data_IF_409135014660
#
_entry.id   IF_409135014660
#
_cell.length_a   1.000
_cell.length_b   1.000
_cell.length_c   1.000
_cell.angle_alpha   90.00
_cell.angle_beta   90.00
_cell.angle_gamma   90.00
#
_symmetry.space_group_name_H-M   'P 1'
#
loop_
_entity.id
_entity.type
_entity.pdbx_description
1 polymer ?
#
# COMPACT_ATOMS: atom_id res chain seq x y z
N UNK A 1 41.37 44.08 -5.53
CA UNK A 1 40.40 43.67 -4.82
C UNK A 1 39.08 43.22 -5.62
N UNK A 2 39.06 42.00 -6.33
CA UNK A 2 37.93 41.68 -7.22
C UNK A 2 37.85 39.98 -7.02
N UNK A 3 39.16 39.23 -7.44
CA UNK A 3 39.28 38.14 -7.52
C UNK A 3 38.35 37.39 -6.29
N UNK A 4 38.86 38.11 -4.90
CA UNK A 4 38.34 37.40 -3.89
C UNK A 4 37.03 37.42 -3.50
N UNK A 5 36.01 38.33 -3.90
CA UNK A 5 34.88 38.27 -4.22
C UNK A 5 34.18 37.59 -5.28
N UNK A 6 34.73 37.22 -6.24
CA UNK A 6 34.33 36.82 -7.20
C UNK A 6 34.38 34.48 -6.82
N UNK A 7 35.55 34.53 -5.86
CA UNK A 7 35.59 33.20 -5.56
C UNK A 7 34.64 33.30 -4.08
N UNK A 8 34.50 34.05 -3.09
CA UNK A 8 33.56 34.06 -2.50
C UNK A 8 31.88 33.82 -2.82
N UNK A 9 31.83 34.39 -3.84
CA UNK A 9 30.11 34.51 -4.51
C UNK A 9 29.80 33.25 -5.50
N UNK A 10 31.46 32.42 -6.16
CA UNK A 10 30.98 31.51 -7.02
C UNK A 10 31.44 30.38 -5.72
N UNK A 11 31.79 30.14 -4.48
CA UNK A 11 31.83 29.28 -3.62
C UNK A 11 30.26 29.19 -3.26
N UNK A 12 29.54 30.43 -2.77
CA UNK A 12 28.17 30.56 -2.46
C UNK A 12 27.26 29.62 -2.96
N UNK A 13 27.23 29.86 -4.28
CA UNK A 13 25.84 29.41 -4.99
C UNK A 13 26.74 28.03 -5.66
N UNK A 14 27.80 27.53 -5.58
CA UNK A 14 28.16 25.96 -5.70
C UNK A 14 28.17 24.88 -4.57
N UNK A 15 28.04 25.98 -3.02
CA UNK A 15 27.54 25.20 -1.64
C UNK A 15 26.18 24.35 -2.01
N UNK A 16 25.01 24.47 -2.41
CA UNK A 16 23.75 24.08 -2.54
C UNK A 16 24.08 22.40 -3.50
N UNK A 17 24.73 22.94 -4.68
CA UNK A 17 24.92 21.23 -6.03
C UNK A 17 25.54 20.67 -5.32
N UNK A 18 26.92 21.06 -4.23
CA UNK A 18 27.91 19.97 -3.95
C UNK A 18 27.15 19.15 -2.81
N UNK A 19 26.41 19.74 -1.53
CA UNK A 19 25.80 19.78 -0.90
C UNK A 19 25.05 18.04 -1.35
N UNK A 20 23.63 18.95 -2.42
CA UNK A 20 22.84 18.06 -2.77
C UNK A 20 23.63 16.63 -3.93
N UNK A 21 24.69 16.52 -4.74
CA UNK A 21 25.61 15.83 -5.06
C UNK A 21 25.85 15.05 -4.10
N UNK A 22 25.84 15.06 -2.95
CA UNK A 22 26.48 14.18 -1.98
C UNK A 22 25.47 13.64 -1.11
N UNK A 23 24.50 14.56 -0.82
CA UNK A 23 23.71 13.64 -0.02
C UNK A 23 22.46 12.99 -1.44
N UNK A 24 22.34 12.93 -2.40
CA UNK A 24 21.91 12.13 -3.32
C UNK A 24 22.52 10.81 -3.74
N UNK A 25 24.30 11.40 -3.65
CA UNK A 25 25.04 9.74 -3.52
C UNK A 25 24.92 8.85 -2.80
N UNK A 26 24.48 9.59 -1.06
CA UNK A 26 24.25 8.65 0.58
C UNK A 26 23.27 8.25 0.25
N UNK A 27 22.08 8.96 -0.63
CA UNK A 27 20.57 8.93 -0.36
C UNK A 27 20.16 7.32 0.45
N UNK A 28 19.98 7.07 1.56
CA UNK A 28 19.27 6.12 2.14
C UNK A 28 20.69 4.82 2.15
N UNK A 29 21.43 5.97 2.80
CA UNK A 29 22.76 4.98 2.90
C UNK A 29 23.06 4.29 1.44
N UNK A 30 23.07 4.81 0.24
CA UNK A 30 23.24 4.80 -1.05
C UNK A 30 22.00 3.48 -1.43
N UNK A 31 21.09 3.45 -1.05
CA UNK A 31 19.84 2.88 -1.79
C UNK A 31 19.32 3.12 -3.33
N UNK A 32 19.49 4.84 -3.26
CA UNK A 32 18.43 5.33 -3.80
C UNK A 32 19.57 6.03 -5.12
N UNK A 33 18.93 5.74 -6.53
CA UNK A 33 20.15 6.05 -7.58
C UNK A 33 19.52 7.45 -7.34
N UNK A 34 20.77 8.19 -8.01
CA UNK A 34 20.83 9.50 -8.04
C UNK A 34 19.77 10.26 -9.14
N UNK A 35 19.72 9.44 -9.96
CA UNK A 35 18.86 10.18 -11.07
C UNK A 35 17.32 9.77 -10.67
N UNK A 36 16.93 8.92 -9.59
CA UNK A 36 15.25 8.64 -9.31
C UNK A 36 15.46 9.96 -8.36
N UNK A 37 16.39 10.24 -7.84
CA UNK A 37 16.70 11.65 -6.17
C UNK A 37 16.46 12.41 -7.15
N UNK A 38 17.32 12.79 -8.31
CA UNK A 38 17.25 13.89 -9.13
C UNK A 38 15.63 14.72 -9.78
N UNK A 39 14.77 13.20 -9.98
CA UNK A 39 13.70 13.23 -10.64
C UNK A 39 12.49 13.45 -9.63
N UNK A 40 12.57 13.07 -8.73
CA UNK A 40 11.68 13.15 -7.25
C UNK A 40 11.71 14.47 -6.40
N UNK A 41 13.10 14.91 -7.06
CA UNK A 41 12.90 16.39 -6.19
C UNK A 41 12.19 17.20 -6.92
N UNK A 42 11.12 18.18 -6.69
CA UNK A 42 10.28 19.41 -6.96
C UNK A 42 11.55 20.50 -7.61
N UNK A 43 11.10 21.25 -9.08
CA UNK A 43 11.86 22.52 -9.38
C UNK A 43 12.77 23.40 -8.19
N UNK A 44 13.68 23.73 -8.35
CA UNK A 44 14.05 24.24 -7.55
C UNK A 44 14.27 24.46 -5.98
N UNK A 45 14.32 22.97 -5.82
CA UNK A 45 14.46 22.41 -4.20
C UNK A 45 16.07 22.16 -3.94
N UNK A 46 16.26 22.10 -3.10
CA UNK A 46 17.47 21.82 -2.48
C UNK A 46 17.88 20.49 -1.30
N UNK A 47 18.74 19.38 -1.38
CA UNK A 47 18.48 18.55 0.05
C UNK A 47 18.80 19.30 1.15
N UNK A 48 18.33 19.01 1.88
CA UNK A 48 18.89 19.45 3.29
C UNK A 48 19.53 18.33 4.03
N UNK A 49 18.91 17.01 4.27
CA UNK A 49 19.47 16.17 5.35
C UNK A 49 19.17 14.92 4.72
N UNK A 50 20.09 13.84 5.08
CA UNK A 50 19.98 12.60 4.93
C UNK A 50 19.91 11.39 6.36
N UNK A 51 19.03 11.05 6.86
CA UNK A 51 19.76 10.81 8.23
C UNK A 51 18.59 8.48 7.88
N UNK A 52 20.07 8.01 8.36
CA UNK A 52 19.94 6.39 8.26
C UNK A 52 19.64 5.90 9.67
N UNK A 53 19.05 4.86 10.16
CA UNK A 53 18.73 4.41 11.37
C UNK A 53 18.23 2.82 11.59
N UNK A 54 19.31 2.23 11.68
CA UNK A 54 19.12 0.27 12.00
C UNK A 54 19.30 -0.17 13.48
N UNK A 55 18.24 -0.57 13.50
CA UNK A 55 18.28 -1.62 15.05
C UNK A 55 18.50 -3.11 14.57
N UNK A 56 19.47 -3.85 14.78
CA UNK A 56 19.67 -5.42 14.23
C UNK A 56 18.48 -6.01 15.26
N UNK A 57 18.92 -5.71 16.69
CA UNK A 57 18.27 -6.44 17.67
C UNK A 57 17.26 -5.88 17.44
N UNK A 58 16.44 -5.01 17.09
CA UNK A 58 14.87 -5.25 16.49
C UNK A 58 14.33 -5.21 15.28
N UNK A 59 15.34 -5.33 14.43
CA UNK A 59 14.64 -6.10 13.20
C UNK A 59 14.26 -4.68 12.09
N UNK A 60 14.78 -3.87 12.52
CA UNK A 60 14.13 -2.23 11.94
C UNK A 60 15.28 -1.41 11.29
N UNK A 61 14.83 -1.20 9.83
CA UNK A 61 15.84 0.04 9.37
C UNK A 61 14.60 1.38 9.18
N UNK A 62 15.27 2.48 8.79
CA UNK A 62 14.75 4.11 9.01
C UNK A 62 15.59 4.28 8.02
N UNK A 63 15.30 5.60 6.93
CA UNK A 63 15.76 6.61 6.05
C UNK A 63 14.65 7.72 6.48
N UNK A 64 15.26 8.74 6.18
CA UNK A 64 14.82 10.23 6.06
C UNK A 64 15.83 11.06 5.44
N UNK A 65 15.45 11.45 3.62
CA UNK A 65 15.59 12.27 2.86
C UNK A 65 14.31 13.77 3.19
N UNK A 66 15.23 14.42 3.69
CA UNK A 66 14.38 15.96 3.61
C UNK A 66 15.15 16.61 2.18
N UNK A 67 14.51 18.10 1.85
CA UNK A 67 14.66 18.94 1.16
C UNK A 67 14.39 20.54 1.96
N UNK A 68 15.08 21.59 1.94
CA UNK A 68 14.73 22.64 2.69
C UNK A 68 13.56 23.43 2.21
N UNK A 69 13.31 23.77 3.28
CA UNK A 69 11.55 24.46 3.72
C UNK A 69 11.19 24.67 4.69
N UNK A 70 10.39 26.23 4.72
CA UNK A 70 9.81 26.29 6.59
C UNK A 70 9.02 24.78 7.02
N UNK A 71 8.86 25.09 8.49
CA UNK A 71 8.58 23.94 9.22
C UNK A 71 7.07 23.45 8.92
N UNK A 72 6.67 24.48 8.16
CA UNK A 72 4.99 24.42 8.26
C UNK A 72 4.52 23.38 7.40
N UNK A 73 5.74 23.12 6.09
CA UNK A 73 5.57 22.50 4.77
C UNK A 73 6.46 21.48 4.45
N UNK A 74 5.79 20.15 4.64
CA UNK A 74 6.57 18.86 4.06
C UNK A 74 8.13 19.58 3.59
N UNK A 75 8.84 19.58 4.42
CA UNK A 75 10.56 19.30 4.23
C UNK A 75 10.61 17.78 3.60
N UNK A 76 9.60 16.38 3.46
CA UNK A 76 9.89 15.24 3.46
C UNK A 76 10.03 14.92 1.89
N UNK A 77 11.38 14.81 1.61
CA UNK A 77 11.72 14.07 0.21
C UNK A 77 10.87 12.48 -0.12
N UNK A 78 11.83 12.12 1.35
CA UNK A 78 11.56 10.79 1.02
C UNK A 78 11.43 10.23 3.01
N UNK A 79 10.25 9.17 3.46
CA UNK A 79 10.76 8.93 4.68
C UNK A 79 10.68 7.16 4.38
N UNK A 80 11.33 6.33 4.85
CA UNK A 80 11.09 5.11 5.11
C UNK A 80 11.33 4.22 6.29
N UNK A 81 10.41 3.39 6.48
CA UNK A 81 10.31 2.48 7.36
C UNK A 81 10.18 0.63 6.95
N UNK A 82 10.89 0.16 7.63
CA UNK A 82 11.43 -1.37 7.23
C UNK A 82 11.05 -1.96 8.77
N UNK A 83 10.51 -3.43 8.64
CA UNK A 83 9.93 -4.22 10.19
C UNK A 83 10.16 -5.43 9.07
N UNK A 84 11.11 -6.17 10.27
CA UNK A 84 10.75 -7.82 10.01
C UNK A 84 10.24 -8.52 11.59
N UNK A 85 10.47 -7.99 12.45
CA UNK A 85 9.69 -8.04 13.86
C UNK A 85 8.08 -8.06 13.10
N UNK A 86 7.26 -9.24 13.86
CA UNK A 86 5.77 -9.23 13.75
C UNK A 86 4.86 -8.29 14.50
N UNK A 87 6.02 -7.98 15.47
CA UNK A 87 4.51 -6.67 16.90
C UNK A 87 4.54 -5.42 16.07
N UNK A 88 5.79 -5.08 15.24
CA UNK A 88 5.68 -4.12 14.34
C UNK A 88 4.97 -3.90 13.31
N UNK A 89 4.97 -5.24 12.75
CA UNK A 89 4.14 -5.22 11.78
C UNK A 89 2.75 -4.96 11.86
N UNK A 90 2.35 -5.69 12.97
CA UNK A 90 0.77 -5.89 13.90
C UNK A 90 0.37 -4.26 13.91
N UNK A 91 1.71 -3.44 14.79
CA UNK A 91 1.30 -2.18 14.75
C UNK A 91 0.87 -0.93 13.30
N UNK A 92 1.76 -1.38 13.01
CA UNK A 92 1.66 -0.14 11.45
C UNK A 92 0.71 -0.66 10.54
N UNK A 93 0.32 -2.12 10.79
CA UNK A 93 -1.53 -2.34 10.38
C UNK A 93 -2.37 -1.91 10.91
N UNK A 94 -2.44 -2.08 12.17
CA UNK A 94 -2.94 -1.31 13.32
C UNK A 94 -3.50 -0.03 12.56
N UNK A 95 -2.29 0.74 12.37
CA UNK A 95 -2.38 2.16 11.61
C UNK A 95 -3.48 2.12 10.21
N UNK A 96 -2.61 1.82 9.41
CA UNK A 96 -3.25 1.81 8.35
C UNK A 96 -5.21 0.93 8.02
N UNK A 97 -4.95 0.25 9.09
CA UNK A 97 -6.48 -0.25 9.09
C UNK A 97 -6.94 -0.45 10.43
N UNK A 98 -8.08 0.91 10.89
CA UNK A 98 -8.66 1.12 12.21
C UNK A 98 -9.74 0.03 12.15
N UNK A 99 -10.84 -0.03 13.36
CA UNK A 99 -11.01 -1.12 13.96
C UNK A 99 -12.29 -1.47 12.93
N UNK A 100 -12.55 -1.07 11.68
CA UNK A 100 -13.38 -1.60 10.79
C UNK A 100 -12.36 -2.47 9.77
N UNK A 101 -11.58 -2.16 9.55
CA UNK A 101 -10.44 -2.26 7.99
C UNK A 101 -10.83 -1.86 6.60
N UNK A 102 -12.21 -1.05 6.87
CA UNK A 102 -12.41 -0.88 5.37
C UNK A 102 -12.08 0.63 5.02
N UNK A 103 -10.87 0.97 5.16
CA UNK A 103 -10.14 2.51 4.59
C UNK A 103 -10.02 1.97 3.11
N UNK A 104 -9.89 3.18 2.50
CA UNK A 104 -9.40 3.47 1.06
C UNK A 104 -8.15 2.99 0.85
N UNK A 105 -7.63 2.44 0.18
CA UNK A 105 -6.49 1.57 -0.81
C UNK A 105 -6.47 1.86 -2.17
N UNK A 106 -4.80 2.57 -2.42
CA UNK A 106 -4.49 2.26 -3.85
C UNK A 106 -3.97 0.72 -4.35
N UNK A 107 -4.17 0.57 -5.83
CA UNK A 107 -3.61 -0.74 -5.87
C UNK A 107 -2.19 -0.34 -6.84
N UNK A 108 -1.40 -1.27 -6.05
CA UNK A 108 -0.05 -1.53 -6.76
C UNK A 108 -0.24 -2.12 -8.18
N UNK A 109 1.04 -1.64 -9.04
CA UNK A 109 1.74 -2.70 -10.01
C UNK A 109 1.44 -3.86 -10.24
N UNK A 110 0.59 -4.57 -11.47
CA UNK A 110 0.43 -6.26 -11.19
C UNK A 110 2.13 -6.82 -10.51
N UNK A 111 2.31 -7.79 -9.60
CA UNK A 111 2.95 -8.63 -9.30
C UNK A 111 4.03 -7.88 -8.03
N UNK A 112 3.43 -6.68 -7.78
CA UNK A 112 4.19 -5.93 -6.64
C UNK A 112 3.27 -6.11 -5.01
N UNK A 113 3.91 -6.87 -4.31
CA UNK A 113 3.04 -7.55 -2.78
C UNK A 113 2.65 -6.80 -2.13
N UNK A 114 1.97 -5.14 -2.81
CA UNK A 114 1.55 -4.27 -1.74
C UNK A 114 0.45 -3.33 -1.75
N UNK A 115 0.32 -2.42 -1.30
CA UNK A 115 -0.72 -1.19 -1.68
C UNK A 115 -0.69 0.53 -0.87
N UNK A 116 -1.25 0.89 -1.38
CA UNK A 116 -1.28 2.63 -0.69
C UNK A 116 -2.51 2.68 0.18
N UNK A 117 -1.50 2.69 1.24
CA UNK A 117 -2.43 3.35 2.52
C UNK A 117 -3.38 4.56 2.47
N UNK A 118 -4.22 4.63 3.00
CA UNK A 118 -5.00 6.49 3.49
C UNK A 118 -3.75 7.49 3.43
N UNK A 119 -2.80 7.23 4.31
CA UNK A 119 -1.52 8.30 4.74
C UNK A 119 -0.17 8.11 3.51
N UNK A 120 -1.09 7.74 2.45
CA UNK A 120 0.00 7.70 0.57
C UNK A 120 0.98 7.07 1.09
N UNK A 121 0.99 6.17 1.83
CA UNK A 121 2.33 5.09 2.15
C UNK A 121 1.85 4.05 0.90
N UNK A 122 3.10 4.29 0.02
CA UNK A 122 3.39 2.58 -0.24
C UNK A 122 3.96 1.51 0.36
N UNK A 123 2.87 0.60 0.79
CA UNK A 123 3.22 -0.19 1.37
C UNK A 123 3.73 -1.84 0.62
N UNK A 124 4.85 -2.54 0.80
CA UNK A 124 5.51 -3.56 0.58
C UNK A 124 5.61 -5.12 1.45
N UNK A 125 4.86 -6.27 1.16
CA UNK A 125 5.37 -6.80 2.50
C UNK A 125 5.98 -8.20 1.62
N UNK A 126 6.86 -8.56 1.69
CA UNK A 126 7.93 -9.56 1.24
C UNK A 126 8.05 -11.06 2.53
N UNK A 127 8.27 -12.30 1.97
CA UNK A 127 8.88 -13.37 2.59
C UNK A 127 10.32 -12.78 2.89
N UNK A 128 10.76 -13.41 4.74
CA UNK A 128 12.00 -13.49 4.44
C UNK A 128 12.07 -14.86 4.80
N UNK A 129 12.92 -15.09 3.40
CA UNK A 129 13.23 -16.56 3.71
C UNK A 129 14.36 -17.24 4.46
N UNK A 130 15.67 -16.06 4.52
CA UNK A 130 16.64 -16.27 5.06
C UNK A 130 16.60 -15.88 6.79
N UNK A 131 15.57 -15.66 7.38
CA UNK A 131 14.80 -15.30 8.69
C UNK A 131 14.57 -16.61 9.66
N UNK A 132 13.71 -17.51 8.86
CA UNK A 132 13.32 -18.98 8.93
C UNK A 132 11.87 -17.89 9.49
N UNK A 133 11.41 -19.38 10.58
CA UNK A 133 10.11 -18.83 10.84
C UNK A 133 10.30 -18.34 12.00
N UNK A 134 8.61 -17.85 12.47
CA UNK A 134 8.80 -16.88 13.78
C UNK A 134 8.38 -18.16 14.89
N UNK A 135 8.16 -17.43 16.20
CA UNK A 135 7.63 -18.89 17.21
C UNK A 135 6.42 -19.26 17.11
N UNK A 136 5.83 -18.95 16.24
CA UNK A 136 4.36 -19.87 15.57
C UNK A 136 4.37 -20.36 14.49
N UNK A 137 5.82 -20.73 14.12
CA UNK A 137 6.70 -21.47 12.66
C UNK A 137 5.66 -21.00 11.28
N UNK A 138 5.44 -19.82 11.65
CA UNK A 138 5.24 -18.75 10.24
C UNK A 138 6.14 -18.16 9.65
N UNK A 139 6.37 -18.30 8.39
CA UNK A 139 7.57 -17.56 7.66
C UNK A 139 7.81 -15.93 8.29
N UNK A 140 8.68 -15.51 8.44
CA UNK A 140 8.89 -13.91 9.04
C UNK A 140 8.81 -13.63 7.77
N UNK A 141 8.33 -12.03 7.47
CA UNK A 141 8.00 -11.11 6.45
C UNK A 141 9.55 -10.02 6.95
N UNK A 142 8.81 -9.09 5.84
CA UNK A 142 9.69 -7.49 5.63
C UNK A 142 8.39 -6.83 5.17
N UNK A 143 8.04 -5.89 5.98
CA UNK A 143 7.22 -4.86 5.56
C UNK A 143 8.31 -3.42 5.35
N UNK A 144 8.08 -2.94 4.34
CA UNK A 144 8.43 -1.76 3.89
C UNK A 144 7.61 -0.55 3.76
N UNK A 145 7.41 0.34 4.43
CA UNK A 145 6.59 1.41 4.32
C UNK A 145 7.18 2.99 3.74
N UNK A 146 6.99 3.05 2.73
CA UNK A 146 7.46 4.16 1.94
C UNK A 146 6.38 5.83 2.07
N UNK A 147 7.18 6.44 2.42
CA UNK A 147 6.28 8.27 2.29
C UNK A 147 6.95 9.23 1.13
N UNK A 148 6.25 9.74 0.27
CA UNK A 148 7.11 10.98 0.20
C UNK A 148 6.09 11.80 -0.01
N UNK A 149 6.94 13.12 -0.30
CA UNK A 149 6.02 14.75 -0.38
C UNK A 149 4.90 14.30 -1.44
N UNK A 150 3.88 15.02 -1.27
CA UNK A 150 2.34 15.23 -2.50
C UNK A 150 2.91 15.01 -3.83
N UNK A 151 3.72 16.17 -3.99
CA UNK A 151 4.13 16.63 -5.39
C UNK A 151 5.05 15.57 -6.05
N UNK A 152 6.01 14.90 -4.91
CA UNK A 152 7.20 13.80 -5.53
C UNK A 152 6.57 12.87 -5.62
N UNK A 153 4.89 12.21 -5.45
CA UNK A 153 4.74 11.11 -5.03
C UNK A 153 3.95 11.29 -7.58
N UNK A 154 3.53 12.49 -7.37
CA UNK A 154 2.51 12.80 -8.94
C UNK A 154 3.51 13.69 -9.95
N UNK A 155 4.64 14.11 -9.66
CA UNK A 155 5.26 14.65 -10.56
C UNK A 155 5.95 14.32 -11.46
N UNK A 156 6.45 12.48 -11.45
CA UNK A 156 7.02 12.08 -12.62
C UNK A 156 6.54 10.83 -12.69
N UNK A 157 6.05 10.14 -14.10
CA UNK A 157 6.04 8.72 -14.31
C UNK A 157 6.74 8.06 -13.88
N UNK A 158 6.62 6.91 -12.81
CA UNK A 158 7.93 5.76 -12.28
C UNK A 158 8.54 5.89 -11.24
N UNK A 159 9.21 7.11 -10.99
CA UNK A 159 10.08 7.73 -9.79
C UNK A 159 9.71 6.91 -8.54
N UNK A 160 8.48 7.14 -8.28
CA UNK A 160 7.77 6.88 -6.95
C UNK A 160 8.12 4.93 -6.60
N UNK A 161 7.69 4.52 -7.33
CA UNK A 161 8.01 3.07 -7.97
C UNK A 161 9.22 2.71 -7.96
N UNK A 162 9.96 3.43 -8.79
CA UNK A 162 11.97 2.86 -8.83
C UNK A 162 12.23 3.13 -7.32
N UNK A 163 12.00 4.24 -6.29
CA UNK A 163 12.43 4.88 -5.56
C UNK A 163 11.78 3.77 -4.32
N UNK A 164 10.62 3.59 -4.14
CA UNK A 164 10.14 2.69 -2.97
C UNK A 164 10.48 0.91 -3.24
N UNK A 165 10.87 0.34 -4.60
CA UNK A 165 11.57 -1.02 -4.60
C UNK A 165 12.95 -0.72 -4.61
N UNK A 166 13.80 0.36 -5.02
CA UNK A 166 15.22 0.16 -4.63
C UNK A 166 15.21 0.26 -2.76
N UNK A 167 14.61 1.54 -1.99
CA UNK A 167 14.52 1.27 -0.90
C UNK A 167 13.78 -0.49 -0.52
N UNK A 168 13.48 -0.84 -0.45
CA UNK A 168 13.01 -2.10 -0.04
C UNK A 168 13.90 -3.11 -0.87
N UNK A 169 14.09 -3.18 -1.71
CA UNK A 169 15.94 -4.19 -2.10
C UNK A 169 16.77 -3.58 -0.71
N UNK A 170 17.21 -2.41 -1.03
CA UNK A 170 17.85 -2.15 0.06
C UNK A 170 17.61 -2.57 1.82
N UNK A 171 16.44 -2.42 2.10
CA UNK A 171 16.27 -2.97 3.59
C UNK A 171 15.94 -4.13 3.80
N UNK A 172 15.80 -5.16 2.36
CA UNK A 172 16.12 -6.68 2.49
C UNK A 172 17.12 -7.20 2.72
N UNK A 173 18.33 -6.58 1.49
CA UNK A 173 19.99 -7.03 2.28
C UNK A 173 20.18 -6.82 3.61
N UNK A 174 20.11 -5.52 3.80
CA UNK A 174 20.80 -4.89 5.27
C UNK A 174 20.09 -5.54 6.15
N UNK A 175 18.93 -5.95 6.04
CA UNK A 175 17.98 -6.41 7.20
C UNK A 175 18.16 -8.53 7.35
N UNK A 176 18.96 -8.63 5.98
CA UNK A 176 19.19 -9.89 6.17
C UNK A 176 17.96 -10.59 5.98
N UNK A 177 16.62 -10.32 5.27
CA UNK A 177 15.34 -11.07 4.91
C UNK A 177 15.53 -11.81 3.71
N UNK A 178 16.53 -11.80 2.62
CA UNK A 178 16.69 -12.90 1.55
C UNK A 178 15.58 -12.54 0.95
N UNK A 179 14.35 -11.77 0.88
CA UNK A 179 13.59 -11.54 -0.50
C UNK A 179 13.84 -11.61 -1.74
N UNK A 180 12.65 -11.96 -2.26
CA UNK A 180 13.69 -11.51 -3.84
C UNK A 180 13.33 -10.34 -4.23
N UNK A 181 14.32 -10.20 -4.90
CA UNK A 181 14.44 -8.31 -5.40
C UNK A 181 13.31 -8.07 -6.63
N UNK A 182 12.45 -7.39 -5.87
CA UNK A 182 11.35 -6.76 -6.78
C UNK A 182 11.86 -5.59 -7.71
N UNK A 183 10.84 -5.82 -8.68
CA UNK A 183 11.64 -5.07 -10.15
C UNK A 183 10.61 -3.83 -10.32
N UNK A 184 11.17 -2.96 -10.75
CA UNK A 184 10.35 -1.04 -11.26
C UNK A 184 9.14 -1.96 -12.22
N UNK A 185 7.88 -1.14 -12.45
CA UNK A 185 6.87 -1.58 -12.94
C UNK A 185 7.12 -1.15 -14.13
N UNK A 186 6.86 -1.84 -15.24
CA UNK A 186 6.84 -0.69 -17.14
C UNK A 186 6.41 0.34 -17.19
N UNK A 187 6.94 1.17 -17.70
CA UNK A 187 5.25 2.03 -18.10
C UNK A 187 5.34 3.22 -17.56
N UNK A 188 6.17 3.83 -16.35
CA UNK A 188 6.00 5.32 -15.47
C UNK A 188 4.48 4.96 -15.24
N UNK A 189 3.94 4.03 -14.64
CA UNK A 189 2.57 3.90 -13.32
C UNK A 189 3.15 4.81 -12.09
N UNK A 190 2.08 6.23 -12.38
CA UNK A 190 1.91 7.11 -11.39
C UNK A 190 1.55 6.31 -9.60
N UNK A 191 2.12 6.40 -8.71
CA UNK A 191 1.10 6.11 -7.86
C UNK A 191 -0.26 6.58 -7.64
N UNK A 192 -1.16 5.46 -7.31
CA UNK A 192 -3.08 5.88 -7.25
C UNK A 192 -3.12 6.94 -5.49
N UNK A 193 -3.68 7.74 -6.05
CA UNK A 193 -3.95 8.42 -4.85
C UNK A 193 -5.35 7.82 -4.43
N UNK A 194 -5.82 7.08 -2.76
CA UNK A 194 -6.59 6.71 -2.51
C UNK A 194 -7.76 7.46 -2.26
N UNK A 195 -7.57 9.11 -2.12
CA UNK A 195 -8.49 10.08 -1.90
C UNK A 195 -9.27 10.38 -3.11
N UNK A 196 -8.56 10.02 -4.55
CA UNK A 196 -9.06 10.57 -5.78
C UNK A 196 -9.84 9.66 -6.32
N UNK A 197 -10.75 10.12 -7.33
CA UNK A 197 -12.19 9.11 -7.70
C UNK A 197 -11.59 7.86 -8.55
N UNK A 198 -12.02 6.82 -8.10
CA UNK A 198 -11.50 6.02 -8.84
C UNK A 198 -12.03 5.63 -10.26
N UNK A 199 -11.35 4.89 -11.12
CA UNK A 199 -12.04 4.93 -12.49
C UNK A 199 -12.62 3.61 -12.45
N UNK A 200 -13.82 3.24 -12.39
CA UNK A 200 -14.58 2.42 -12.06
C UNK A 200 -14.77 1.35 -13.54
N UNK A 201 -15.62 0.42 -13.96
CA UNK A 201 -15.71 -0.69 -14.68
C UNK A 201 -17.04 -1.08 -14.59
N UNK A 202 -17.75 -0.68 -15.69
CA UNK A 202 -18.85 -2.03 -15.69
C UNK A 202 -18.72 -3.30 -15.08
N UNK A 203 -19.59 -3.68 -15.17
CA UNK A 203 -19.49 -5.41 -14.60
C UNK A 203 -19.03 -6.17 -15.33
N UNK A 204 -19.49 -6.10 -16.42
CA UNK A 204 -19.17 -7.25 -17.77
C UNK A 204 -17.62 -6.42 -18.58
N UNK A 205 -16.56 -5.34 -18.02
CA UNK A 205 -15.40 -4.87 -17.73
C UNK A 205 -14.66 -5.60 -16.84
N UNK A 206 -15.09 -5.31 -15.59
CA UNK A 206 -14.40 -6.26 -14.44
C UNK A 206 -14.23 -7.75 -15.05
N UNK A 207 -14.46 -8.70 -15.29
CA UNK A 207 -14.64 -9.69 -15.84
C UNK A 207 -12.82 -10.21 -15.85
N UNK A 208 -12.24 -9.56 -16.02
CA UNK A 208 -10.88 -9.70 -16.44
C UNK A 208 -10.15 -9.29 -15.34
N UNK A 209 -10.39 -8.78 -14.22
CA UNK A 209 -9.69 -8.30 -13.14
C UNK A 209 -10.21 -9.07 -11.79
N UNK A 210 -9.44 -8.77 -10.61
CA UNK A 210 -9.47 -9.38 -8.92
C UNK A 210 -10.71 -9.29 -8.97
N UNK A 211 -11.27 -8.57 -9.52
CA UNK A 211 -13.29 -8.53 -9.09
C UNK A 211 -14.06 -8.54 -10.01
N UNK A 212 -13.54 -9.84 -10.42
CA UNK A 212 -13.85 -10.23 -11.95
C UNK A 212 -15.36 -11.46 -11.09
N UNK A 213 -15.52 -12.18 -10.10
CA UNK A 213 -16.56 -12.11 -9.52
C UNK A 213 -17.87 -11.67 -9.77
N UNK A 214 -18.09 -10.53 -9.64
CA UNK A 214 -19.02 -9.25 -9.87
C UNK A 214 -19.52 -9.54 -11.03
N UNK A 215 -19.59 -9.93 -11.86
CA UNK A 215 -19.68 -10.22 -13.31
C UNK A 215 -20.76 -11.46 -13.30
N UNK A 216 -20.47 -12.45 -12.31
CA UNK A 216 -21.51 -13.45 -12.56
C UNK A 216 -22.34 -13.78 -10.73
N UNK A 217 -22.77 -12.85 -10.25
CA UNK A 217 -22.75 -13.01 -9.00
C UNK A 217 -24.01 -11.97 -8.66
N UNK A 218 -24.63 -12.22 -9.76
CA UNK A 218 -26.83 -12.05 -9.63
C UNK A 218 -26.93 -11.21 -9.05
N UNK A 219 -26.29 -9.63 -9.58
CA UNK A 219 -26.59 -8.47 -8.79
C UNK A 219 -28.05 -8.21 -9.52
N UNK A 220 -28.75 -7.16 -9.39
CA UNK A 220 -29.97 -6.87 -9.59
C UNK A 220 -30.30 -6.39 -11.07
N UNK A 221 -30.89 -6.72 -11.64
CA UNK A 221 -31.35 -6.60 -13.44
C UNK A 221 -31.63 -4.59 -12.97
N UNK A 222 -31.09 -3.77 -14.29
CA UNK A 222 -31.97 -2.43 -14.48
C UNK A 222 -31.24 -1.52 -13.56
N UNK A 223 -30.18 -1.90 -13.28
CA UNK A 223 -29.17 -1.12 -12.20
C UNK A 223 -27.59 -1.02 -12.75
N UNK A 224 -27.47 0.06 -13.04
CA UNK A 224 -26.45 -0.20 -13.59
C UNK A 224 -25.14 0.33 -12.51
N UNK A 225 -24.49 -0.98 -12.53
CA UNK A 225 -23.28 -1.08 -11.32
C UNK A 225 -22.09 -0.81 -12.20
N UNK A 226 -21.16 -0.30 -11.21
CA UNK A 226 -20.20 0.12 -11.14
C UNK A 226 -19.15 -0.49 -10.03
N UNK A 227 -17.61 -0.63 -10.63
CA UNK A 227 -17.15 -1.60 -10.20
C UNK A 227 -15.61 -0.90 -9.92
N UNK A 228 -14.96 -0.26 -8.26
CA UNK A 228 -13.49 0.02 -8.37
C UNK A 228 -13.09 -1.32 -7.86
N UNK A 229 -11.46 -1.49 -8.68
CA UNK A 229 -10.64 -2.57 -8.48
C UNK A 229 -9.70 -2.04 -8.09
N UNK A 230 -9.94 -2.05 -6.11
CA UNK A 230 -8.37 -1.95 -5.57
C UNK A 230 -8.02 -2.74 -5.15
N UNK A 231 -7.64 -4.04 -6.11
CA UNK A 231 -6.88 -5.00 -5.68
C UNK A 231 -6.09 -5.72 -6.93
N UNK A 232 -4.92 -6.52 -6.26
CA UNK A 232 -4.21 -7.44 -7.00
C UNK A 232 -4.23 -8.64 -6.33
N UNK A 233 -3.32 -9.46 -7.35
CA UNK A 233 -3.31 -10.74 -6.57
C UNK A 233 -1.86 -11.42 -5.57
N UNK A 234 -1.33 -10.43 -5.33
CA UNK A 234 0.24 -10.35 -4.65
C UNK A 234 -0.19 -9.37 -3.43
N UNK A 235 -0.79 -8.53 -3.59
CA UNK A 235 -0.84 -7.65 -2.09
C UNK A 235 -1.43 -8.34 -0.89
N UNK A 236 -0.88 -7.79 0.06
CA UNK A 236 -1.38 -8.32 1.44
C UNK A 236 -2.74 -7.83 1.88
N UNK A 237 -3.38 -7.44 1.22
CA UNK A 237 -4.93 -6.60 1.14
C UNK A 237 -5.77 -6.19 -0.30
N UNK A 238 -7.11 -6.67 -0.11
CA UNK A 238 -7.58 -5.55 -1.30
C UNK A 238 -8.94 -5.87 -1.27
N UNK A 239 -9.35 -4.61 -2.06
CA UNK A 239 -10.95 -4.20 -1.68
C UNK A 239 -11.52 -4.30 -3.33
N UNK A 240 -13.06 -4.78 -3.56
CA UNK A 240 -13.59 -4.14 -4.33
C UNK A 240 -14.82 -3.21 -4.01
N UNK A 241 -15.11 -1.88 -4.55
CA UNK A 241 -15.80 -1.19 -4.77
C UNK A 241 -17.46 -1.80 -5.37
N UNK A 242 -18.70 -2.23 -5.37
CA UNK A 242 -19.99 -2.35 -5.94
C UNK A 242 -20.70 -1.09 -5.65
N UNK A 243 -20.44 -0.33 -6.88
CA UNK A 243 -21.46 0.82 -5.97
C UNK A 243 -22.59 0.80 -7.80
N UNK A 244 -23.86 1.66 -7.26
CA UNK A 244 -24.78 2.39 -7.60
C UNK A 244 -25.45 3.65 -7.55
N UNK A 245 -26.13 3.80 -8.49
CA UNK A 245 -26.23 5.47 -8.33
C UNK A 245 -25.51 6.29 -9.47
N UNK A 246 -25.42 7.93 -9.22
CA UNK A 246 -24.69 8.62 -9.97
C UNK A 246 -24.04 9.55 -8.40
N UNK A 247 -22.71 9.39 -8.53
CA UNK A 247 -21.58 10.10 -7.26
C UNK A 247 -21.70 11.26 -7.81
N UNK A 248 -21.93 12.18 -8.62
CA UNK A 248 -21.62 13.19 -8.64
C UNK A 248 -22.95 14.01 -7.79
N UNK A 249 -24.24 13.08 -8.14
CA UNK A 249 -25.01 13.26 -7.44
C UNK A 249 -25.32 13.00 -6.06
N UNK A 250 -24.77 12.60 -5.42
CA UNK A 250 -24.58 12.26 -4.15
C UNK A 250 -25.56 10.83 -3.31
N UNK A 251 -26.22 10.60 -4.70
CA UNK A 251 -26.88 9.02 -4.78
C UNK A 251 -26.35 8.06 -4.51
N UNK A 252 -24.89 7.85 -4.79
CA UNK A 252 -24.27 6.81 -4.73
C UNK A 252 -24.66 5.91 -3.46
N UNK A 253 -24.50 4.30 -3.97
CA UNK A 253 -24.97 3.40 -3.08
C UNK A 253 -24.13 1.99 -3.29
N UNK A 254 -23.33 2.09 -2.53
CA UNK A 254 -21.78 1.43 -2.24
C UNK A 254 -21.71 -0.02 -1.42
N UNK A 255 -21.47 -1.01 -1.92
CA UNK A 255 -21.00 -2.17 -0.96
C UNK A 255 -19.34 -2.31 -1.09
N UNK A 256 -18.44 -2.47 0.14
CA UNK A 256 -16.74 -3.03 0.60
C UNK A 256 -17.06 -3.70 0.28
N UNK A 257 -16.37 -4.98 -0.44
CA UNK A 257 -15.56 -6.21 -0.27
C UNK A 257 -14.19 -6.12 0.26
N UNK A 258 -14.23 -6.48 1.22
CA UNK A 258 -11.99 -6.41 1.46
C UNK A 258 -11.85 -7.97 1.55
N UNK A 259 -10.58 -8.37 1.41
CA UNK A 259 -9.59 -9.07 1.98
C UNK A 259 -8.62 -8.93 2.54
N UNK A 260 -8.08 -9.54 3.48
CA UNK A 260 -6.89 -9.49 4.62
C UNK A 260 -5.99 -10.62 4.35
N UNK A 261 -4.73 -11.02 3.80
CA UNK A 261 -4.26 -11.62 4.62
C UNK A 261 -3.10 -11.24 5.35
N UNK A 262 -3.03 -12.38 6.36
CA UNK A 262 -2.22 -12.58 7.19
C UNK A 262 -2.76 -12.47 8.45
N UNK A 263 -1.89 -12.80 9.77
CA UNK A 263 -2.59 -13.45 11.47
C UNK A 263 -3.22 -11.75 11.48
N UNK A 264 -2.50 -11.17 11.63
CA UNK A 264 -2.81 -9.70 11.67
C UNK A 264 -3.98 -8.60 11.34
N UNK A 265 -4.44 -9.72 10.61
CA UNK A 265 -5.98 -9.45 10.20
C UNK A 265 -7.04 -10.14 11.23
N UNK A 266 -6.63 -10.90 11.86
CA UNK A 266 -7.90 -11.76 12.35
C UNK A 266 -8.50 -10.81 13.51
N UNK A 267 -8.29 -9.63 13.57
CA UNK A 267 -8.88 -8.51 14.88
C UNK A 267 -9.73 -8.33 13.90
N UNK A 268 -10.05 -7.82 12.51
CA UNK A 268 -10.75 -7.48 12.33
C UNK A 268 -11.76 -8.02 11.48
N UNK A 269 -12.16 -9.49 12.20
CA UNK A 269 -13.21 -9.96 12.11
C UNK A 269 -14.39 -9.76 13.07
N UNK A 270 -14.13 -8.72 14.29
CA UNK A 270 -14.45 -8.96 15.53
C UNK A 270 -15.16 -7.57 15.54
N UNK A 271 -16.99 -7.16 16.64
CA UNK A 271 -17.20 -6.10 16.35
C UNK A 271 -16.78 -5.28 18.07
N UNK A 272 -15.92 -4.20 17.53
CA UNK A 272 -15.18 -3.88 19.04
C UNK A 272 -14.57 -4.98 19.22
N UNK A 273 -14.48 -4.40 20.96
CA UNK A 273 -13.45 -5.59 22.38
C UNK A 273 -14.56 -6.53 22.85
N UNK A 274 -15.66 -6.80 22.15
CA UNK A 274 -16.30 -7.85 23.16
C UNK A 274 -16.02 -9.21 21.99
N UNK A 275 -15.30 -9.67 21.61
CA UNK A 275 -14.69 -10.77 21.01
C UNK A 275 -15.94 -11.53 19.89
N UNK A 276 -16.95 -10.85 19.79
CA UNK A 276 -18.13 -11.40 18.95
C UNK A 276 -17.78 -10.94 17.47
N UNK A 277 -18.07 -12.25 16.61
CA UNK A 277 -17.94 -11.97 14.97
C UNK A 277 -19.01 -10.61 14.46
N UNK A 278 -17.81 -10.16 13.34
CA UNK A 278 -18.65 -9.09 12.95
C UNK A 278 -19.55 -9.83 11.87
N UNK A 279 -21.00 -9.31 11.60
CA UNK A 279 -21.88 -9.83 10.78
C UNK A 279 -21.49 -10.02 9.35
N UNK A 280 -21.50 -10.39 8.49
CA UNK A 280 -20.92 -10.37 7.33
C UNK A 280 -19.88 -10.88 6.46
N UNK A 281 -18.74 -11.49 7.57
CA UNK A 281 -17.56 -12.48 7.20
C UNK A 281 -17.21 -13.36 6.97
N UNK A 282 -16.28 -14.21 7.04
CA UNK A 282 -15.56 -15.09 6.18
C UNK A 282 -14.22 -15.20 6.92
N UNK A 283 -13.28 -16.62 7.28
CA UNK A 283 -12.36 -17.16 7.48
C UNK A 283 -11.86 -17.76 5.99
N UNK A 284 -10.58 -18.42 6.12
CA UNK A 284 -10.08 -18.62 5.52
C UNK A 284 -8.49 -19.15 6.14
N UNK A 285 -7.50 -20.01 5.22
CA UNK A 285 -6.35 -20.21 5.51
C UNK A 285 -5.23 -20.10 4.28
N UNK A 286 -4.57 -19.50 4.24
CA UNK A 286 -3.82 -19.02 2.61
C UNK A 286 -2.52 -19.38 3.10
N UNK A 287 -1.90 -20.07 3.01
CA UNK A 287 -0.18 -20.28 3.19
C UNK A 287 -0.35 -20.73 4.62
N UNK A 288 -0.94 -21.46 5.24
CA UNK A 288 -0.38 -21.73 6.73
C UNK A 288 -1.30 -20.38 7.87
N UNK A 289 -1.71 -18.93 6.96
CA UNK A 289 -1.95 -18.00 7.80
C UNK A 289 -3.36 -17.63 7.51
N UNK A 290 -3.72 -16.80 9.10
CA UNK A 290 -5.29 -16.36 8.46
C UNK A 290 -5.35 -15.35 7.05
N UNK A 291 -6.43 -15.50 6.45
CA UNK A 291 -7.17 -14.60 5.60
C UNK A 291 -8.54 -14.65 6.10
N UNK A 292 -9.12 -13.14 6.05
CA UNK A 292 -10.05 -12.73 6.08
C UNK A 292 -10.82 -11.42 5.11
N UNK A 293 -12.45 -11.71 5.08
CA UNK A 293 -13.05 -11.75 3.97
C UNK A 293 -14.26 -10.51 4.86
N UNK A 294 -14.67 -8.99 4.50
CA UNK A 294 -15.56 -8.96 4.96
C UNK A 294 -16.32 -8.20 3.94
N UNK A 295 -18.05 -8.08 4.32
CA UNK A 295 -18.56 -7.05 3.33
C UNK A 295 -19.36 -5.92 4.36
N UNK A 296 -19.33 -4.99 3.82
CA UNK A 296 -19.57 -3.51 4.42
C UNK A 296 -20.45 -2.78 3.10
N UNK A 297 -20.45 -1.46 4.21
CA UNK A 297 -21.53 -0.55 2.99
C UNK A 297 -23.02 -0.11 3.37
N UNK A 298 -23.55 0.68 2.22
CA UNK A 298 -24.60 0.76 2.70
C UNK A 298 -25.95 -0.23 3.16
N UNK A 299 -27.20 0.00 3.73
CA UNK A 299 -27.95 -0.63 4.18
C UNK A 299 -28.81 -0.97 3.34
N UNK A 300 -29.45 0.43 2.85
CA UNK A 300 -30.47 0.59 1.83
C UNK A 300 -30.16 0.51 0.16
N UNK A 301 -29.49 -0.41 0.17
CA UNK A 301 -29.04 -0.73 -1.74
C UNK A 301 -30.31 -0.88 -2.77
N UNK A 302 -31.04 -0.54 -3.81
CA UNK A 302 -32.24 -0.91 -4.32
C UNK A 302 -31.66 -1.79 -4.78
N UNK A 303 -32.62 -3.30 -4.60
CA UNK A 303 -32.85 -4.43 -4.98
C UNK A 303 -32.04 -5.59 -4.00
N UNK A 304 -30.83 -5.13 -3.22
CA UNK A 304 -29.90 -5.58 -2.27
C UNK A 304 -30.69 -6.29 -1.12
N UNK A 305 -31.09 -7.13 -0.99
CA UNK A 305 -31.66 -7.27 0.74
C UNK A 305 -30.41 -8.01 1.31
N UNK A 306 -30.59 -8.25 2.47
CA UNK A 306 -29.53 -9.36 3.70
C UNK A 306 -29.05 -10.47 3.03
N UNK A 307 -29.57 -11.36 2.24
CA UNK A 307 -29.82 -12.65 1.46
C UNK A 307 -28.76 -12.28 -0.01
N UNK A 308 -29.03 -11.26 -0.46
CA UNK A 308 -28.16 -10.99 -1.60
C UNK A 308 -26.69 -10.68 -0.94
N UNK A 309 -26.37 -10.00 0.22
CA UNK A 309 -25.40 -9.56 0.61
C UNK A 309 -24.52 -10.84 1.17
N UNK A 310 -25.36 -11.94 1.70
CA UNK A 310 -24.74 -13.16 1.91
C UNK A 310 -23.77 -13.73 0.64
N UNK A 311 -25.06 -13.95 -0.36
CA UNK A 311 -24.54 -14.54 -2.12
C UNK A 311 -23.79 -13.78 -2.27
N UNK A 312 -23.58 -12.31 -2.30
CA UNK A 312 -22.17 -11.31 -2.75
C UNK A 312 -20.68 -12.00 -2.31
N UNK A 313 -21.04 -11.88 -0.77
CA UNK A 313 -19.60 -12.19 -0.02
C UNK A 313 -19.43 -13.62 -0.51
N UNK A 314 -20.40 -14.98 -0.39
CA UNK A 314 -19.72 -16.07 -0.34
C UNK A 314 -19.01 -16.11 -1.97
N UNK A 315 -19.53 -15.27 -3.13
CA UNK A 315 -18.93 -14.86 -3.81
C UNK A 315 -17.77 -14.77 -4.33
N UNK A 316 -17.62 -13.58 -3.67
CA UNK A 316 -16.15 -12.85 -3.72
C UNK A 316 -15.61 -13.99 -2.53
N UNK A 317 -15.47 -13.92 -1.40
CA UNK A 317 -14.63 -15.00 -0.44
C UNK A 317 -14.31 -16.39 -1.27
N UNK A 318 -15.07 -16.97 -2.32
CA UNK A 318 -15.01 -18.38 -2.95
C UNK A 318 -13.79 -17.51 -4.14
N UNK A 319 -14.11 -16.24 -4.65
CA UNK A 319 -13.12 -16.26 -5.96
C UNK A 319 -11.59 -15.94 -5.44
N UNK A 320 -11.63 -15.38 -4.12
CA UNK A 320 -10.23 -14.97 -3.39
C UNK A 320 -9.36 -16.01 -2.70
N UNK A 321 -10.54 -17.13 -1.90
CA UNK A 321 -9.50 -18.22 -1.83
C UNK A 321 -9.12 -18.89 -3.14
N UNK A 322 -10.28 -19.43 -4.39
CA UNK A 322 -9.14 -19.93 -5.22
C UNK A 322 -8.25 -19.49 -5.85
N UNK A 323 -8.45 -18.18 -5.97
CA UNK A 323 -7.03 -17.42 -6.97
C UNK A 323 -6.04 -17.84 -6.09
N UNK A 324 -5.53 -17.56 -4.56
CA UNK A 324 -4.87 -17.79 -3.54
C UNK A 324 -4.70 -19.24 -3.35
N UNK A 325 -5.35 -20.09 -3.63
CA UNK A 325 -4.89 -21.05 -2.75
C UNK A 325 -5.82 -21.97 -1.41
N UNK A 326 -6.20 -21.45 -1.58
CA UNK A 326 -6.50 -21.13 0.48
C UNK A 326 -7.18 -22.41 0.45
N UNK A 327 -7.58 -22.64 1.82
CA UNK A 327 -8.01 -23.77 2.53
C UNK A 327 -9.09 -23.15 3.43
N UNK A 328 -10.07 -23.89 4.31
CA UNK A 328 -11.24 -23.85 5.25
C UNK A 328 -11.87 -22.81 5.35
N UNK A 329 -12.80 -21.98 3.54
CA UNK A 329 -13.63 -21.26 4.04
C UNK A 329 -14.42 -21.17 5.01
N UNK A 330 -14.70 -20.11 5.89
CA UNK A 330 -15.63 -20.09 6.37
C UNK A 330 -16.73 -19.15 7.04
N UNK A 331 -17.77 -19.25 7.16
CA UNK A 331 -18.96 -17.74 6.89
C UNK A 331 -19.51 -17.58 8.00
N UNK A 332 -19.65 -16.57 8.94
CA UNK A 332 -20.51 -15.35 9.87
C UNK A 332 -21.40 -14.58 9.65
N UNK A 333 -22.66 -15.16 9.53
CA UNK A 333 -23.73 -14.10 9.33
C UNK A 333 -24.73 -15.00 9.76
#
# INVERSE_FOLDING_TARGET
>A
MTAAVVLGVAGYVAEPYARDWMLAGSACDGALPRDVVDRLMPEDAHLDSEESRQSDGLGSYGCDLTIEGDEIQNSRLIEMEAYTRRDDQDREFFGAFPEEGFSRQGVLPDGLPGFIDDYRAINLLLPCPDLGEDAEGRQRKLLVRTWMGTDTLSGVPGAAYEAAIALTNSASERLGCGAEPLKAPKGGAVPADPEDDPKTLSTAEAKGTACGWVAEAGLPKGVDWRVDVGMNNAAPTGRCDVSSGDRESGSEKSLAFVAWYGDWSSRLNFEGGNGEFRSMTATARCDGEAANYALGGSEDIPGVGKADQQRLLKRFAQDQVNRRGCSDLRFHF
#
